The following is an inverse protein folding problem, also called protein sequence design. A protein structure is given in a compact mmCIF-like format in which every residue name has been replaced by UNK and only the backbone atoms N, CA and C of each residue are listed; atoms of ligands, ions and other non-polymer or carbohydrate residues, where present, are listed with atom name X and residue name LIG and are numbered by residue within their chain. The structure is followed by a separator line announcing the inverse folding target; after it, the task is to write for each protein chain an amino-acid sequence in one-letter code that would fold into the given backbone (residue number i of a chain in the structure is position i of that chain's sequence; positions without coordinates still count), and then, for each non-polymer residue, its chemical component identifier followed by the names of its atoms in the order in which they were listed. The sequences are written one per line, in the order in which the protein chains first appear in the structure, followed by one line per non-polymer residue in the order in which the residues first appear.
data_IF_552679146582
#
_entry.id   IF_552679146582
#
_cell.length_a   1.000
_cell.length_b   1.000
_cell.length_c   1.000
_cell.angle_alpha   90.00
_cell.angle_beta   90.00
_cell.angle_gamma   90.00
#
_symmetry.space_group_name_H-M   'P 1'
#
loop_
_entity.id
_entity.type
_entity.pdbx_description
1 polymer ?
#
# COMPACT_ATOMS: atom_id res chain seq x y z
N UNK A 1 -8.19 -5.43 21.37
CA UNK A 1 -7.13 -4.48 20.20
C UNK A 1 -7.52 -3.33 19.85
N UNK A 2 -7.29 -2.07 20.11
CA UNK A 2 -7.75 -0.72 19.56
C UNK A 2 -8.09 -0.60 17.84
N UNK A 3 -9.21 -0.53 17.45
CA UNK A 3 -9.29 -0.31 16.45
C UNK A 3 -9.18 1.11 15.51
N UNK A 4 -8.22 1.35 14.86
CA UNK A 4 -7.88 2.87 13.93
C UNK A 4 -9.32 3.32 13.62
N UNK A 5 -9.96 4.40 13.42
CA UNK A 5 -10.77 4.99 12.93
C UNK A 5 -10.69 5.48 11.63
N UNK A 6 -11.13 5.71 10.79
CA UNK A 6 -11.31 6.07 9.62
C UNK A 6 -10.23 7.52 9.49
N UNK A 7 -10.52 8.73 10.96
CA UNK A 7 -10.41 10.08 10.63
C UNK A 7 -8.38 9.84 11.29
N UNK A 8 -8.03 8.57 12.11
CA UNK A 8 -6.82 7.95 12.29
C UNK A 8 -6.05 8.01 11.16
N UNK A 9 -6.65 6.35 10.53
CA UNK A 9 -6.23 6.12 8.79
C UNK A 9 -5.65 7.58 8.47
N UNK A 10 -6.93 8.35 8.03
CA UNK A 10 -6.78 9.60 7.39
C UNK A 10 -5.59 10.54 8.27
N UNK A 11 -5.58 10.99 8.75
CA UNK A 11 -4.79 11.76 9.72
C UNK A 11 -3.08 11.47 10.02
N UNK A 12 -3.14 9.92 10.01
CA UNK A 12 -1.78 9.04 11.01
C UNK A 12 -1.29 8.55 9.50
N UNK A 13 -1.71 8.44 9.28
CA UNK A 13 -1.29 7.15 7.63
C UNK A 13 -1.72 8.12 6.40
N UNK A 14 -2.71 8.27 5.96
CA UNK A 14 -2.85 9.35 4.37
C UNK A 14 -2.27 10.20 4.07
N UNK A 15 -2.33 11.16 5.40
CA UNK A 15 -1.52 11.88 5.29
C UNK A 15 -0.31 12.16 5.65
N UNK A 16 0.53 11.37 6.00
CA UNK A 16 1.78 11.20 6.30
C UNK A 16 2.54 11.07 5.33
N UNK A 17 3.61 12.03 5.03
CA UNK A 17 4.20 11.69 3.61
C UNK A 17 5.15 10.64 3.64
N UNK A 18 6.13 10.63 4.89
CA UNK A 18 6.82 9.01 5.05
C UNK A 18 5.85 7.77 4.87
N UNK A 19 5.31 7.87 5.25
CA UNK A 19 4.06 6.78 5.00
C UNK A 19 3.89 6.76 3.35
N UNK A 20 3.28 7.72 2.69
CA UNK A 20 2.87 7.50 1.72
C UNK A 20 4.53 7.58 0.32
N UNK A 21 5.12 8.15 0.82
CA UNK A 21 6.61 7.58 0.02
C UNK A 21 6.99 6.25 -0.26
N UNK A 22 7.25 5.32 1.21
CA UNK A 22 7.17 3.93 1.00
C UNK A 22 6.21 3.24 0.66
N UNK A 23 4.67 3.82 0.69
CA UNK A 23 4.06 3.04 -0.36
C UNK A 23 3.83 3.27 -1.47
N UNK A 24 4.87 4.20 -2.23
CA UNK A 24 5.13 4.52 -3.48
C UNK A 24 6.16 3.60 -4.00
N UNK A 25 7.11 3.16 -3.15
CA UNK A 25 8.32 2.37 -3.61
C UNK A 25 7.94 1.18 -3.40
N UNK A 26 7.04 0.83 -2.11
CA UNK A 26 6.44 -0.61 -2.33
C UNK A 26 5.54 -0.87 -4.36
N UNK A 27 5.16 -0.32 -4.61
CA UNK A 27 4.32 -0.19 -5.44
C UNK A 27 4.77 -0.59 -6.81
N UNK A 28 6.37 0.54 -6.94
CA UNK A 28 7.12 0.59 -7.83
C UNK A 28 7.86 -0.73 -7.99
N UNK A 29 8.44 -1.20 -6.84
CA UNK A 29 8.89 -2.19 -6.86
C UNK A 29 8.40 -3.49 -7.13
N UNK A 30 6.69 -3.70 -6.75
CA UNK A 30 5.48 -4.67 -7.19
C UNK A 30 5.62 -4.55 -8.81
N UNK A 31 5.62 -3.77 -9.22
CA UNK A 31 4.98 -3.11 -10.80
C UNK A 31 6.50 -3.75 -11.22
N UNK A 32 7.74 -3.51 -10.80
CA UNK A 32 8.82 -4.67 -11.60
C UNK A 32 8.87 -5.70 -11.77
N UNK A 33 8.26 -6.03 -10.83
CA UNK A 33 8.54 -7.83 -10.00
C UNK A 33 7.48 -8.38 -11.44
N UNK A 34 6.16 -8.11 -11.49
CA UNK A 34 5.39 -7.99 -12.02
C UNK A 34 5.26 -7.80 -13.80
N UNK A 35 5.97 -7.29 -13.87
CA UNK A 35 6.78 -6.75 -15.15
C UNK A 35 7.49 -8.44 -15.99
N UNK A 36 8.24 -8.88 -14.51
CA UNK A 36 8.97 -9.90 -14.90
C UNK A 36 8.19 -11.57 -14.70
N UNK A 37 7.26 -11.27 -14.67
CA UNK A 37 6.14 -12.83 -13.96
C UNK A 37 5.85 -13.63 -15.18
N UNK A 38 5.62 -15.09 -15.12
CA UNK A 38 5.21 -15.84 -16.10
C UNK A 38 3.83 -15.04 -16.77
N UNK A 39 3.34 -14.79 -18.03
CA UNK A 39 2.41 -14.49 -18.89
C UNK A 39 1.35 -15.75 -18.44
N UNK A 40 1.82 -16.61 -17.65
CA UNK A 40 0.21 -17.32 -17.02
C UNK A 40 0.36 -17.61 -15.68
N UNK A 41 0.70 -16.56 -15.16
CA UNK A 41 0.57 -16.09 -13.95
C UNK A 41 -1.04 -15.53 -14.11
N UNK A 42 -1.60 -16.10 -13.02
CA UNK A 42 -3.52 -15.96 -13.12
C UNK A 42 -3.81 -13.98 -12.93
N UNK A 43 -4.83 -13.69 -13.89
CA UNK A 43 -4.84 -11.95 -14.03
C UNK A 43 -3.85 -11.03 -14.57
N UNK A 44 -2.35 -12.08 -15.29
CA UNK A 44 -1.45 -11.25 -15.97
C UNK A 44 -1.87 -10.21 -16.74
N UNK A 45 -2.78 -10.43 -17.58
CA UNK A 45 -3.16 -9.23 -18.80
C UNK A 45 -3.60 -7.42 -18.05
N UNK A 46 -4.39 -7.80 -16.66
CA UNK A 46 -4.20 -7.03 -15.80
C UNK A 46 -3.74 -6.11 -14.92
N UNK A 47 -2.61 -7.41 -14.75
CA UNK A 47 -1.64 -6.97 -13.35
C UNK A 47 -0.58 -6.28 -14.20
N UNK A 48 -0.15 -6.61 -15.55
CA UNK A 48 0.90 -6.03 -16.19
C UNK A 48 0.22 -4.73 -16.99
N UNK A 49 -1.07 -4.31 -17.37
CA UNK A 49 -1.67 -3.40 -17.30
C UNK A 49 -1.59 -2.09 -16.48
N UNK A 50 -1.67 -2.49 -14.95
CA UNK A 50 -1.75 -2.12 -14.05
C UNK A 50 -0.82 -1.23 -13.42
N UNK A 51 1.10 -2.30 -13.94
CA UNK A 51 2.41 -1.94 -13.30
C UNK A 51 2.65 -0.62 -14.80
N UNK A 52 2.06 -0.81 -15.57
CA UNK A 52 2.31 0.14 -16.78
C UNK A 52 2.03 1.42 -16.16
N UNK A 53 0.65 1.55 -15.64
CA UNK A 53 -0.03 2.47 -14.81
C UNK A 53 0.83 3.23 -13.82
N UNK A 54 1.78 2.46 -12.88
CA UNK A 54 2.18 3.00 -11.96
C UNK A 54 3.63 3.55 -12.01
N UNK A 55 4.42 2.76 -13.22
CA UNK A 55 5.29 3.31 -13.48
C UNK A 55 5.40 4.52 -14.45
N UNK A 56 4.16 4.93 -15.22
CA UNK A 56 3.73 6.25 -15.60
C UNK A 56 4.39 7.36 -14.77
N UNK A 57 5.64 7.86 -15.03
CA UNK A 57 6.05 9.26 -14.41
C UNK A 57 5.01 10.09 -13.95
N UNK A 58 3.87 10.79 -15.04
CA UNK A 58 2.85 11.70 -14.38
C UNK A 58 2.39 10.86 -12.84
N UNK A 59 2.26 10.16 -12.82
CA UNK A 59 1.07 9.79 -11.35
C UNK A 59 1.78 9.67 -10.18
N UNK A 60 3.32 9.91 -10.51
CA UNK A 60 4.16 10.21 -8.93
C UNK A 60 3.71 11.80 -8.04
N UNK A 61 3.08 12.65 -8.92
CA UNK A 61 2.70 13.57 -7.83
C UNK A 61 1.04 13.66 -7.07
N UNK A 62 0.36 12.37 -7.54
CA UNK A 62 -0.85 12.32 -6.35
C UNK A 62 -0.65 11.31 -5.33
N UNK A 63 -1.34 11.07 -4.11
CA UNK A 63 -1.32 10.13 -3.14
C UNK A 63 -1.72 8.93 -3.52
N UNK A 64 -2.15 8.61 -4.92
CA UNK A 64 -3.39 7.60 -5.25
C UNK A 64 -3.63 6.74 -4.70
N UNK A 65 -2.36 5.63 -4.02
CA UNK A 65 -2.77 4.03 -3.74
C UNK A 65 -2.35 4.48 -2.39
N UNK A 66 -2.06 5.25 -1.68
CA UNK A 66 -1.67 5.55 -0.02
C UNK A 66 -3.42 5.13 0.61
N UNK A 67 -4.58 5.42 0.22
CA UNK A 67 -5.67 5.15 1.18
C UNK A 67 -5.83 3.88 0.94
N UNK A 68 -5.71 3.06 -0.36
CA UNK A 68 -5.52 1.82 -0.42
C UNK A 68 -4.99 1.04 0.73
N UNK A 69 -3.91 1.30 1.10
CA UNK A 69 -2.67 0.52 1.86
C UNK A 69 -2.97 1.05 3.42
N UNK A 70 -3.40 2.14 3.57
CA UNK A 70 -3.71 2.59 4.92
C UNK A 70 -5.36 1.61 5.53
N UNK A 71 -5.88 1.38 4.36
CA UNK A 71 -7.56 0.90 5.17
C UNK A 71 -7.06 -1.04 4.64
N UNK A 72 -5.78 -1.47 4.53
CA UNK A 72 -5.49 -2.66 4.88
C UNK A 72 -5.35 -3.50 6.39
N UNK A 73 -6.71 -4.02 7.02
CA UNK A 73 -6.64 -4.13 8.18
C UNK A 73 -5.52 -4.33 8.72
N UNK A 74 -3.85 -4.97 8.36
CA UNK A 74 -3.00 -5.21 9.68
C UNK A 74 -2.12 -4.16 9.45
N UNK A 75 -2.25 -3.08 8.39
CA UNK A 75 -1.54 -2.06 8.16
C UNK A 75 -2.63 -0.99 9.67
N UNK A 76 -3.66 -0.93 9.47
CA UNK A 76 -4.83 0.02 10.00
C UNK A 76 -4.21 -0.49 11.70
N UNK A 77 -4.43 -1.61 11.81
CA UNK A 77 -3.94 -2.36 13.33
C UNK A 77 -2.74 -2.36 13.94
N UNK A 78 -1.24 -2.15 12.98
CA UNK A 78 -0.14 -2.44 13.63
C UNK A 78 -0.11 -0.15 13.40
N UNK A 79 -0.74 0.39 12.87
CA UNK A 79 -1.18 2.10 12.72
C UNK A 79 -0.99 2.31 14.46
N UNK A 80 -2.25 1.70 14.78
CA UNK A 80 -3.05 2.33 16.03
C UNK A 80 -2.66 1.48 17.07
N UNK A 81 -1.75 0.69 16.96
CA UNK A 81 -1.06 -0.11 18.29
C UNK A 81 0.38 0.48 18.32
N UNK A 82 0.94 1.24 17.19
CA UNK A 82 2.08 2.17 17.66
C UNK A 82 1.99 3.78 17.92
N UNK A 83 0.51 4.22 17.82
CA UNK A 83 0.46 5.12 17.83
C UNK A 83 0.11 5.83 19.25
N UNK A 84 1.17 7.14 19.61
CA UNK A 84 1.62 7.84 20.47
C UNK A 84 0.85 9.43 19.90
N UNK A 85 -0.19 9.83 20.75
CA UNK A 85 -0.80 11.35 20.49
C UNK A 85 0.74 12.24 20.68
N UNK A 86 1.75 12.44 21.21
CA UNK A 86 2.98 13.43 21.40
C UNK A 86 4.47 12.87 20.73
N UNK A 87 3.93 11.85 20.17
CA UNK A 87 5.51 11.34 19.00
C UNK A 87 5.05 11.43 17.44
N UNK A 88 5.39 12.58 16.76
CA UNK A 88 4.89 12.99 15.50
C UNK A 88 5.01 11.50 14.43
N UNK A 89 5.00 11.06 13.52
CA UNK A 89 4.96 9.93 12.80
C UNK A 89 5.05 8.35 13.58
N UNK A 90 4.71 8.17 14.95
CA UNK A 90 4.51 6.79 15.71
C UNK A 90 3.81 5.72 15.24
N UNK A 91 2.71 6.08 14.40
CA UNK A 91 1.98 5.02 13.49
C UNK A 91 2.32 4.84 12.46
N UNK A 92 3.19 5.73 11.70
CA UNK A 92 3.64 5.12 10.02
C UNK A 92 4.96 4.04 10.65
N UNK A 93 5.86 5.03 11.70
CA UNK A 93 6.72 3.94 12.06
C UNK A 93 6.70 2.86 12.76
N UNK A 94 5.78 2.44 13.28
CA UNK A 94 5.04 0.87 13.74
C UNK A 94 4.97 0.06 12.57
N UNK A 95 4.23 0.78 11.53
CA UNK A 95 4.07 -0.56 9.86
C UNK A 95 5.56 -0.53 9.74
N UNK A 96 5.79 -1.61 9.44
CA UNK A 96 6.83 -2.66 8.39
C UNK A 96 6.59 -2.61 7.32
N UNK A 97 8.15 -2.46 6.52
CA UNK A 97 8.23 -2.32 4.85
C UNK A 97 8.04 -3.62 4.39
N UNK A 98 7.31 -4.78 4.98
CA UNK A 98 6.84 -6.03 4.75
C UNK A 98 5.51 -5.67 4.68
N UNK A 99 5.14 -5.46 5.99
CA UNK A 99 3.71 -5.31 5.82
C UNK A 99 3.40 -4.36 5.01
N UNK A 100 4.11 -3.45 4.22
CA UNK A 100 3.09 -2.33 2.89
C UNK A 100 3.76 -3.52 1.84
N UNK A 101 5.14 -3.96 1.74
CA UNK A 101 5.02 -4.77 0.42
C UNK A 101 3.66 -5.61 0.30
N UNK A 102 3.67 -6.55 1.56
CA UNK A 102 2.28 -7.64 1.84
C UNK A 102 0.99 -6.65 1.19
N UNK A 103 0.77 -5.84 2.27
CA UNK A 103 -0.88 -5.12 1.85
C UNK A 103 -1.06 -4.72 0.40
N UNK A 104 0.29 -4.11 -0.56
CA UNK A 104 0.05 -4.08 -1.69
C UNK A 104 0.29 -4.97 -3.03
N UNK A 105 0.74 -6.15 -2.28
CA UNK A 105 0.69 -7.29 -3.01
C UNK A 105 -0.81 -7.79 -3.23
N UNK A 106 -1.71 -7.55 -2.01
CA UNK A 106 -2.71 -8.44 -2.26
C UNK A 106 -3.77 -7.11 -2.60
N UNK A 107 -3.52 -5.80 -2.61
CA UNK A 107 -3.90 -5.06 -3.55
C UNK A 107 -4.26 -4.92 -4.63
N UNK A 108 -2.83 -5.23 -4.90
CA UNK A 108 -2.50 -5.92 -6.68
C UNK A 108 -3.25 -6.72 -7.26
N UNK A 109 -2.90 -7.93 -6.14
CA UNK A 109 -3.94 -9.27 -6.60
C UNK A 109 -5.45 -8.63 -6.74
N UNK A 110 -6.09 -8.46 -5.93
CA UNK A 110 -7.55 -7.77 -5.42
C UNK A 110 -7.47 -6.83 -6.62
N UNK A 111 -7.17 -6.19 -7.64
CA UNK A 111 -7.57 -5.01 -8.92
C UNK A 111 -7.20 -5.43 -9.87
N UNK A 112 -6.29 -6.81 -9.74
CA UNK A 112 -6.52 -7.53 -11.14
C UNK A 112 -7.47 -8.50 -10.86
N UNK A 113 -8.05 -8.81 -9.83
CA UNK A 113 -9.12 -9.69 -10.19
C UNK A 113 -8.93 -10.89 -9.87
N UNK A 114 -7.61 -11.14 -8.69
CA UNK A 114 -7.27 -12.30 -8.31
C UNK A 114 -7.57 -12.43 -6.94
N UNK A 115 -8.54 -12.98 -6.32
CA UNK A 115 -9.04 -13.59 -5.17
C UNK A 115 -8.32 -14.72 -4.83
N UNK A 116 -7.19 -13.90 -3.97
CA UNK A 116 -6.84 -14.88 -2.89
C UNK A 116 -7.79 -15.91 -2.16
N UNK A 117 -7.80 -17.52 -2.25
CA UNK A 117 -8.19 -18.10 -1.56
C UNK A 117 -7.94 -17.92 -0.22
#
# INVERSE_FOLDING_TARGET
MPVSTLLDEHNQLVRNPTFAARVRTAFTRVAREVLSEDPETPGNPLRVSLARTVLNPSDFTNPGLTPVIAADPDISAAAAAGYQPDVPDSAQAAVTDEQILTAVRNAWNLTAGVTTA
#
